data_IF_711594620241
#
_entry.id   IF_711594620241
#
_cell.length_a   1.000
_cell.length_b   1.000
_cell.length_c   1.000
_cell.angle_alpha   90.00
_cell.angle_beta   90.00
_cell.angle_gamma   90.00
#
_symmetry.space_group_name_H-M   'P 1'
#
loop_
_entity.id
_entity.type
_entity.pdbx_description
1 polymer ?
#
# COMPACT_ATOMS: atom_id res chain seq x y z
N UNK A 1 28.61 -10.66 -9.66
CA UNK A 1 29.41 -11.97 -8.22
C UNK A 1 28.05 -10.77 -7.36
N UNK A 2 28.65 -9.75 -6.76
CA UNK A 2 28.00 -8.96 -5.80
C UNK A 2 26.11 -9.27 -5.61
N UNK A 3 25.04 -9.18 -6.39
CA UNK A 3 23.62 -9.03 -6.37
C UNK A 3 23.66 -10.55 -6.19
N UNK A 4 24.48 -11.46 -6.58
CA UNK A 4 24.52 -13.26 -6.71
C UNK A 4 24.65 -13.60 -4.92
N UNK A 5 25.39 -12.71 -4.30
CA UNK A 5 25.83 -12.65 -3.11
C UNK A 5 24.91 -12.38 -2.26
N UNK A 6 23.84 -11.26 -2.69
CA UNK A 6 22.64 -10.95 -1.87
C UNK A 6 21.37 -11.51 -1.80
N UNK A 7 21.37 -12.30 -3.13
CA UNK A 7 20.12 -12.95 -3.09
C UNK A 7 20.55 -14.70 -2.15
N UNK A 8 21.45 -15.18 -2.11
CA UNK A 8 22.37 -16.63 -1.64
C UNK A 8 22.32 -15.74 0.22
N UNK A 9 22.27 -14.87 0.56
CA UNK A 9 22.00 -14.55 2.18
C UNK A 9 20.75 -14.20 2.09
N UNK A 10 19.58 -13.51 1.15
CA UNK A 10 18.85 -13.61 1.46
C UNK A 10 17.66 -14.72 1.97
N UNK A 11 18.41 -15.87 0.78
CA UNK A 11 17.84 -17.50 0.44
C UNK A 11 18.24 -18.31 1.98
N UNK A 12 19.22 -17.95 2.95
CA UNK A 12 19.52 -18.36 3.95
C UNK A 12 19.09 -17.61 4.91
N UNK A 13 18.93 -16.66 5.30
CA UNK A 13 18.13 -15.87 6.19
C UNK A 13 16.38 -16.47 6.16
N UNK A 14 16.04 -16.64 4.88
CA UNK A 14 14.85 -17.41 4.52
C UNK A 14 14.55 -18.72 5.30
N UNK A 15 15.46 -19.65 5.09
CA UNK A 15 15.54 -21.03 5.74
C UNK A 15 15.98 -21.29 6.88
N UNK A 16 16.28 -20.00 7.84
CA UNK A 16 16.20 -19.97 8.94
C UNK A 16 16.09 -19.95 10.22
N UNK A 17 14.42 -19.30 9.41
CA UNK A 17 13.05 -18.71 10.04
C UNK A 17 12.14 -20.24 10.11
N UNK A 18 12.75 -21.39 9.36
CA UNK A 18 11.36 -22.48 9.13
C UNK A 18 11.58 -23.33 10.35
N UNK A 19 12.36 -23.03 10.82
CA UNK A 19 12.50 -24.21 12.39
C UNK A 19 11.21 -24.04 13.80
N UNK A 20 9.98 -23.40 13.47
CA UNK A 20 9.49 -22.87 14.79
C UNK A 20 8.26 -23.26 14.70
N UNK A 21 8.08 -24.18 15.40
CA UNK A 21 6.40 -24.96 16.01
C UNK A 21 5.80 -25.71 14.95
N UNK A 22 5.54 -27.09 15.08
CA UNK A 22 4.40 -27.74 14.89
C UNK A 22 3.35 -27.75 15.28
N UNK A 23 2.18 -27.30 14.90
CA UNK A 23 1.02 -27.40 15.08
C UNK A 23 0.25 -28.63 14.01
N UNK A 24 0.15 -29.70 15.35
CA UNK A 24 -0.02 -30.95 15.03
C UNK A 24 -1.60 -31.15 14.88
N UNK A 25 -2.34 -30.42 13.87
CA UNK A 25 -3.99 -30.72 13.43
C UNK A 25 -4.73 -30.09 12.76
N UNK A 26 -5.46 -30.97 12.16
CA UNK A 26 -6.41 -29.92 10.94
C UNK A 26 -7.52 -28.55 11.51
N UNK A 27 -7.36 -28.74 12.75
CA UNK A 27 -8.39 -27.27 13.46
C UNK A 27 -7.96 -25.75 13.26
N UNK A 28 -8.72 -25.05 13.28
CA UNK A 28 -8.49 -23.74 13.35
C UNK A 28 -7.89 -23.57 14.72
N UNK A 29 -6.96 -22.73 14.39
CA UNK A 29 -6.13 -21.71 15.09
C UNK A 29 -6.19 -20.53 15.46
N UNK A 30 -6.10 -20.03 16.88
CA UNK A 30 -6.38 -18.41 17.16
C UNK A 30 -4.44 -18.05 17.22
N UNK A 31 -4.07 -16.93 16.60
CA UNK A 31 -2.62 -16.51 16.15
C UNK A 31 -2.97 -15.46 16.09
N UNK A 32 -2.02 -14.50 16.39
CA UNK A 32 -1.61 -13.41 15.80
C UNK A 32 -0.34 -13.34 14.75
N UNK A 33 -0.88 -12.50 13.41
CA UNK A 33 -0.12 -12.54 12.44
C UNK A 33 -0.12 -11.27 12.14
N UNK A 34 1.50 -11.18 11.45
CA UNK A 34 2.15 -9.70 10.92
C UNK A 34 2.49 -9.82 9.29
N UNK A 35 1.77 -9.13 8.70
CA UNK A 35 2.12 -10.06 6.85
C UNK A 35 2.84 -7.85 6.26
N UNK A 36 3.42 -8.49 5.35
CA UNK A 36 3.73 -8.12 3.90
C UNK A 36 3.27 -7.99 2.79
N UNK A 37 3.14 -7.30 2.23
CA UNK A 37 2.47 -7.72 1.09
C UNK A 37 2.80 -6.06 -0.45
N UNK A 38 2.10 -6.66 -1.61
CA UNK A 38 2.72 -5.79 -2.67
C UNK A 38 1.08 -5.86 -3.34
N UNK A 39 0.98 -4.69 -3.95
CA UNK A 39 0.01 -4.72 -4.90
C UNK A 39 -0.06 -3.69 -6.05
N UNK A 40 -0.88 -3.96 -7.30
CA UNK A 40 -1.09 -2.96 -7.87
C UNK A 40 -2.77 -2.78 -8.18
N UNK A 41 -2.90 -1.36 -8.27
CA UNK A 41 -4.10 -0.79 -8.60
C UNK A 41 -4.49 -0.02 -10.14
N UNK A 42 -5.52 0.15 -10.83
CA UNK A 42 -5.80 1.06 -11.47
C UNK A 42 -7.15 2.06 -11.01
N UNK A 43 -6.44 3.54 -11.33
CA UNK A 43 -7.31 4.47 -10.69
C UNK A 43 -8.51 4.48 -11.47
N UNK A 44 -9.59 4.87 -10.50
CA UNK A 44 -11.07 4.72 -11.18
C UNK A 44 -11.40 6.60 -10.64
N UNK A 45 -12.67 6.67 -11.08
CA UNK A 45 -13.09 8.05 -10.36
C UNK A 45 -12.70 8.77 -10.91
N UNK A 46 -12.54 10.07 -9.76
CA UNK A 46 -11.74 11.34 -9.52
C UNK A 46 -10.44 11.00 -9.51
N UNK A 47 -9.89 10.03 -9.10
CA UNK A 47 -8.38 9.71 -8.71
C UNK A 47 -7.95 9.36 -10.11
N UNK A 48 -8.53 9.28 -11.18
CA UNK A 48 -8.50 8.67 -12.46
C UNK A 48 -8.19 9.60 -13.37
N UNK A 49 -8.99 10.91 -13.07
CA UNK A 49 -8.43 12.41 -13.64
C UNK A 49 -6.48 12.63 -13.32
N UNK A 50 -5.81 12.08 -12.05
CA UNK A 50 -4.61 12.63 -12.14
C UNK A 50 -3.70 11.73 -12.13
N UNK A 51 -4.08 9.95 -11.88
CA UNK A 51 -3.21 9.16 -12.25
C UNK A 51 -3.84 8.11 -12.42
N UNK A 52 -2.82 7.03 -12.97
CA UNK A 52 -3.42 6.28 -13.68
C UNK A 52 -2.45 4.79 -13.01
N UNK A 53 -2.30 4.13 -13.21
CA UNK A 53 -1.79 2.68 -12.52
C UNK A 53 -0.42 2.56 -11.30
N UNK A 54 -0.98 2.59 -10.37
CA UNK A 54 -0.26 2.40 -8.87
C UNK A 54 -0.04 1.10 -8.47
N UNK A 55 1.38 1.60 -7.77
CA UNK A 55 2.17 0.32 -7.29
C UNK A 55 1.96 0.64 -5.78
N UNK A 56 1.54 -0.67 -4.56
CA UNK A 56 1.61 -0.65 -3.90
C UNK A 56 2.11 -1.35 -2.77
N UNK A 57 3.11 -1.34 -1.68
CA UNK A 57 3.57 -1.98 -0.57
C UNK A 57 2.83 -2.00 0.55
N UNK A 58 2.56 -2.61 1.87
CA UNK A 58 2.40 -2.23 2.72
C UNK A 58 2.61 -3.31 3.62
N UNK A 59 1.85 -3.45 4.59
CA UNK A 59 1.85 -3.95 6.10
C UNK A 59 0.54 -4.41 6.65
N UNK A 60 0.39 -5.60 7.03
CA UNK A 60 -0.59 -5.99 7.82
C UNK A 60 -0.58 -6.76 9.40
N UNK A 61 -1.26 -6.04 10.69
CA UNK A 61 -0.51 -6.48 11.56
C UNK A 61 -2.25 -6.94 12.04
N UNK A 62 -2.66 -8.67 12.62
CA UNK A 62 -3.66 -8.76 13.20
C UNK A 62 -4.19 -9.68 13.92
N UNK A 63 -5.22 -10.26 14.29
CA UNK A 63 -5.59 -11.25 15.32
C UNK A 63 -6.21 -12.24 14.44
N UNK A 64 -6.37 -13.46 13.99
CA UNK A 64 -7.32 -14.27 13.76
C UNK A 64 -7.83 -15.20 14.59
N UNK A 65 -8.84 -15.59 14.98
CA UNK A 65 -9.48 -16.60 15.69
C UNK A 65 -10.04 -17.78 15.76
N UNK A 66 -10.11 -18.72 16.17
CA UNK A 66 -10.81 -20.13 15.84
C UNK A 66 -11.67 -20.37 15.28
N UNK A 67 -12.69 -19.29 15.45
CA UNK A 67 -13.68 -19.13 14.03
C UNK A 67 -13.73 -18.42 13.02
N UNK A 68 -12.43 -18.07 12.78
CA UNK A 68 -11.90 -17.79 11.11
C UNK A 68 -12.30 -16.65 11.30
N UNK A 69 -12.78 -15.83 11.86
CA UNK A 69 -12.68 -14.58 12.06
C UNK A 69 -11.22 -13.82 12.59
N UNK A 70 -10.89 -12.99 11.62
CA UNK A 70 -9.83 -12.01 12.07
C UNK A 70 -10.06 -10.29 12.12
N UNK A 71 -8.93 -9.62 12.26
CA UNK A 71 -9.50 -8.26 12.39
C UNK A 71 -8.13 -7.29 12.61
N UNK A 72 -7.51 -6.17 12.98
CA UNK A 72 -6.51 -5.48 12.79
C UNK A 72 -6.08 -4.54 12.22
N UNK A 73 -5.35 -3.86 11.56
CA UNK A 73 -4.61 -2.85 10.99
C UNK A 73 -4.00 -3.31 9.51
N UNK A 74 -3.83 -2.14 8.53
CA UNK A 74 -3.40 -2.72 7.36
C UNK A 74 -2.79 -0.84 7.32
N UNK A 75 -1.94 -0.71 6.49
CA UNK A 75 -1.40 0.12 5.81
C UNK A 75 -0.77 0.32 4.60
N UNK A 76 -0.61 0.71 3.60
CA UNK A 76 -0.50 0.68 2.09
C UNK A 76 0.39 2.01 1.83
N UNK A 77 1.25 1.67 0.99
CA UNK A 77 2.08 3.06 0.49
C UNK A 77 2.05 3.07 -0.91
N UNK A 78 1.47 4.14 -1.48
CA UNK A 78 1.46 3.87 -3.14
C UNK A 78 2.26 4.93 -3.51
N UNK A 79 2.89 4.38 -4.63
CA UNK A 79 3.99 4.90 -5.78
C UNK A 79 3.75 4.46 -7.34
N UNK A 80 4.17 5.37 -7.70
CA UNK A 80 4.29 5.45 -9.12
C UNK A 80 4.48 7.06 -10.03
N UNK A 81 5.00 6.76 -11.07
CA UNK A 81 5.51 7.70 -12.51
C UNK A 81 4.09 8.15 -13.20
N UNK A 82 3.33 6.87 -13.11
CA UNK A 82 1.67 7.67 -14.02
C UNK A 82 1.09 8.36 -13.74
N UNK A 83 1.53 9.95 -13.33
CA UNK A 83 0.73 11.12 -13.17
C UNK A 83 0.22 11.85 -14.82
N UNK A 84 -0.86 12.31 -14.72
CA UNK A 84 -1.92 12.51 -15.71
C UNK A 84 -2.15 13.88 -16.24
N UNK A 85 -2.02 14.50 -14.90
CA UNK A 85 -1.80 15.83 -14.99
C UNK A 85 -0.50 16.37 -15.80
N UNK A 86 -1.61 17.26 -16.95
CA UNK A 86 -0.76 18.12 -18.20
C UNK A 86 -0.44 19.32 -17.58
N UNK A 87 0.30 20.12 -17.76
CA UNK A 87 0.48 21.81 -17.71
C UNK A 87 0.63 22.24 -16.29
N UNK A 88 1.24 21.41 -15.82
CA UNK A 88 1.47 21.93 -14.31
C UNK A 88 2.62 22.45 -13.93
N UNK A 89 3.38 23.39 -14.92
CA UNK A 89 4.83 24.08 -14.83
C UNK A 89 4.63 24.64 -16.10
N UNK A 90 3.51 24.76 -17.11
CA UNK A 90 3.92 25.66 -18.78
C UNK A 90 4.04 27.31 -17.98
N UNK A 91 3.53 27.44 -17.12
CA UNK A 91 3.65 28.89 -16.88
C UNK A 91 5.25 28.99 -15.91
N UNK A 92 5.90 28.04 -16.08
CA UNK A 92 7.62 28.43 -15.30
C UNK A 92 8.60 28.02 -16.59
N UNK A 93 7.91 27.25 -18.29
CA UNK A 93 8.67 27.62 -19.20
C UNK A 93 9.07 28.33 -19.86
N UNK A 94 10.39 28.64 -19.92
CA UNK A 94 10.84 29.53 -21.73
C UNK A 94 10.06 29.52 -22.51
N UNK A 95 10.48 30.52 -23.76
CA UNK A 95 10.47 30.71 -24.87
C UNK A 95 11.55 29.07 -25.75
N UNK A 96 12.16 28.37 -24.88
CA UNK A 96 12.64 27.19 -25.83
C UNK A 96 12.18 26.22 -24.99
N UNK A 97 10.84 26.15 -24.08
CA UNK A 97 10.30 24.73 -23.59
C UNK A 97 11.27 24.20 -22.39
N UNK A 98 12.37 25.10 -21.87
CA UNK A 98 12.86 24.55 -20.27
C UNK A 98 12.46 25.37 -19.49
N UNK A 99 12.56 24.86 -18.16
CA UNK A 99 12.54 25.53 -17.00
C UNK A 99 13.91 25.62 -16.48
N UNK A 100 13.88 27.09 -15.88
CA UNK A 100 15.27 27.64 -15.79
C UNK A 100 15.48 26.85 -14.22
N UNK A 101 16.77 26.49 -13.70
CA UNK A 101 17.47 26.45 -12.05
C UNK A 101 18.04 27.88 -11.82
N UNK A 102 18.57 27.83 -10.25
CA UNK A 102 19.08 28.67 -9.50
C UNK A 102 20.86 29.02 -10.69
N UNK A 103 20.69 28.45 -11.40
CA UNK A 103 22.21 28.75 -12.23
C UNK A 103 21.75 29.13 -13.62
N UNK A 104 20.72 29.80 -13.59
CA UNK A 104 20.46 29.40 -15.39
C UNK A 104 20.43 28.68 -16.50
N UNK A 105 20.47 27.83 -16.12
CA UNK A 105 20.41 26.58 -17.24
C UNK A 105 19.16 25.34 -17.14
N UNK A 106 18.77 24.76 -18.19
CA UNK A 106 17.72 24.08 -18.29
C UNK A 106 18.07 23.12 -16.98
N UNK A 107 16.66 23.16 -15.97
CA UNK A 107 16.20 22.00 -14.82
C UNK A 107 15.37 20.84 -14.72
N UNK A 108 15.66 20.17 -14.50
CA UNK A 108 14.99 18.89 -15.07
C UNK A 108 14.03 18.50 -13.58
N UNK A 109 12.35 18.43 -14.26
CA UNK A 109 11.58 18.11 -12.94
C UNK A 109 10.77 17.04 -13.04
N UNK A 110 10.52 16.11 -12.56
CA UNK A 110 9.71 14.94 -12.14
C UNK A 110 8.89 15.04 -11.08
N UNK A 111 7.78 14.16 -12.02
CA UNK A 111 6.31 14.37 -10.73
C UNK A 111 6.17 12.53 -10.75
N UNK A 112 5.92 12.75 -9.43
CA UNK A 112 5.10 11.20 -9.05
C UNK A 112 4.00 11.47 -8.42
N UNK A 113 2.86 10.23 -8.46
CA UNK A 113 2.35 9.90 -7.55
C UNK A 113 2.26 9.14 -6.39
N UNK A 114 1.72 9.86 -5.12
CA UNK A 114 2.38 8.84 -3.91
C UNK A 114 0.93 9.05 -3.09
N UNK A 115 1.04 8.28 -2.25
CA UNK A 115 -0.24 8.55 -1.26
C UNK A 115 -0.20 6.92 -0.33
N UNK A 116 -0.77 7.03 0.72
CA UNK A 116 -0.60 6.28 1.88
C UNK A 116 -1.95 6.05 2.32
N UNK A 117 -2.67 5.13 2.91
CA UNK A 117 -4.21 5.07 3.97
C UNK A 117 -3.32 3.88 4.73
N UNK A 118 -3.98 4.19 5.92
CA UNK A 118 -4.22 3.24 7.28
C UNK A 118 -5.71 3.31 7.71
N UNK A 119 -5.82 1.96 7.52
CA UNK A 119 -7.60 1.01 7.55
C UNK A 119 -7.10 -0.06 9.26
N UNK A 120 -8.33 -0.14 9.90
CA UNK A 120 -9.00 -1.08 10.04
C UNK A 120 -9.96 -1.48 9.38
N UNK A 121 -9.57 -3.04 9.90
CA UNK A 121 -10.12 -4.43 8.71
C UNK A 121 -10.54 -5.48 10.04
N UNK A 122 -11.66 -5.59 9.35
CA UNK A 122 -12.41 -6.99 9.81
C UNK A 122 -12.43 -8.38 8.10
N UNK A 123 -12.09 -9.50 8.66
CA UNK A 123 -12.39 -10.18 7.67
C UNK A 123 -12.68 -11.97 8.20
N UNK A 124 -13.11 -12.44 7.59
CA UNK A 124 -13.30 -13.94 7.53
C UNK A 124 -13.10 -15.19 6.54
N UNK A 125 -12.22 -15.72 7.35
CA UNK A 125 -11.96 -17.14 6.13
C UNK A 125 -13.00 -18.53 6.14
N UNK A 126 -13.30 -18.56 5.10
CA UNK A 126 -14.17 -19.88 4.13
C UNK A 126 -13.30 -20.85 3.94
N UNK A 127 -13.06 -21.95 5.17
CA UNK A 127 -12.05 -23.10 4.92
C UNK A 127 -12.70 -24.13 3.42
N UNK A 128 -11.76 -23.87 3.09
CA UNK A 128 -11.89 -24.94 1.34
C UNK A 128 -11.67 -26.56 1.25
N UNK A 129 -11.18 -26.93 2.54
CA UNK A 129 -10.52 -27.67 2.81
C UNK A 129 -10.73 -28.52 4.55
N UNK A 130 -10.93 -30.08 4.78
CA UNK A 130 -11.41 -30.40 6.06
C UNK A 130 -9.59 -30.31 6.88
N UNK A 131 -8.58 -30.78 6.00
CA UNK A 131 -7.58 -31.18 6.13
C UNK A 131 -6.75 -29.80 6.58
N UNK A 132 -7.40 -28.43 6.24
CA UNK A 132 -6.61 -27.28 6.96
C UNK A 132 -7.75 -25.79 6.68
N UNK A 133 -8.01 -26.59 8.01
CA UNK A 133 -9.59 -24.96 8.13
C UNK A 133 -8.98 -23.89 8.48
N UNK A 134 -7.29 -23.82 8.00
CA UNK A 134 -6.59 -22.67 8.06
C UNK A 134 -6.45 -21.89 6.96
N UNK A 135 -6.98 -22.23 5.69
CA UNK A 135 -6.96 -22.11 4.68
C UNK A 135 -8.30 -22.11 3.84
N UNK A 136 -8.25 -20.96 2.56
CA UNK A 136 -9.51 -20.92 2.05
C UNK A 136 -9.84 -19.78 1.22
N UNK A 137 -10.82 -18.91 1.42
CA UNK A 137 -11.45 -17.75 1.07
C UNK A 137 -11.79 -17.05 1.81
N UNK A 138 -10.36 -15.80 1.96
CA UNK A 138 -10.49 -14.50 2.78
C UNK A 138 -11.23 -13.89 2.27
N UNK A 139 -12.50 -13.45 2.81
CA UNK A 139 -13.32 -12.12 2.61
C UNK A 139 -13.14 -11.01 3.73
N UNK A 140 -12.15 -9.57 3.35
CA UNK A 140 -11.98 -8.68 4.31
C UNK A 140 -12.80 -7.23 4.14
N UNK A 141 -13.19 -6.79 4.60
CA UNK A 141 -13.42 -5.27 4.69
C UNK A 141 -12.68 -4.64 5.50
N UNK A 142 -11.99 -3.38 5.34
CA UNK A 142 -11.36 -2.13 6.09
C UNK A 142 -12.77 -0.72 5.52
N UNK A 143 -11.72 0.09 6.75
CA UNK A 143 -12.14 1.31 6.85
C UNK A 143 -11.11 2.15 7.10
N UNK A 144 -10.85 3.01 6.92
CA UNK A 144 -9.82 4.35 7.65
C UNK A 144 -9.49 5.81 7.07
N UNK A 145 -8.43 5.84 7.16
CA UNK A 145 -7.82 7.21 6.39
C UNK A 145 -7.07 7.72 5.25
N UNK A 146 -7.49 8.21 4.18
CA UNK A 146 -6.37 7.94 2.99
C UNK A 146 -5.64 9.61 3.24
N UNK A 147 -4.96 9.44 2.54
CA UNK A 147 -4.09 10.90 1.74
C UNK A 147 -3.41 10.21 0.13
N UNK A 148 -3.63 11.18 -0.52
CA UNK A 148 -2.60 11.37 -1.65
C UNK A 148 -2.15 12.48 -2.34
N UNK A 149 -1.02 12.51 -3.35
CA UNK A 149 -0.25 13.92 -3.56
C UNK A 149 0.52 13.71 -4.90
N UNK A 150 0.54 14.71 -5.46
CA UNK A 150 1.77 14.25 -6.23
C UNK A 150 3.00 15.28 -6.05
N UNK A 151 3.85 14.23 -5.83
CA UNK A 151 5.42 14.26 -5.18
C UNK A 151 6.48 14.88 -6.51
N UNK A 152 6.76 16.56 -6.32
CA UNK A 152 7.51 16.60 -7.29
C UNK A 152 8.90 16.94 -6.33
N UNK A 153 9.84 16.32 -7.56
CA UNK A 153 11.49 15.69 -7.76
C UNK A 153 12.23 17.11 -8.28
N UNK A 154 13.33 17.69 -7.96
CA UNK A 154 13.97 18.73 -9.01
C UNK A 154 15.35 17.65 -9.12
N UNK A 155 15.86 17.09 -10.49
CA UNK A 155 16.62 16.17 -10.45
C UNK A 155 18.13 17.18 -10.51
N UNK A 156 19.18 17.19 -9.67
CA UNK A 156 20.47 17.26 -9.39
C UNK A 156 20.79 18.91 -9.77
N UNK A 157 19.34 19.86 -9.94
CA UNK A 157 19.55 21.48 -9.83
C UNK A 157 18.55 21.82 -8.90
N UNK A 158 18.13 22.95 -8.52
CA UNK A 158 17.48 23.67 -7.43
C UNK A 158 16.67 24.26 -8.78
N UNK A 159 15.17 24.63 -8.70
CA UNK A 159 14.19 25.01 -9.10
C UNK A 159 13.81 25.95 -8.27
N UNK A 160 13.97 26.91 -7.91
CA UNK A 160 13.46 27.69 -6.57
C UNK A 160 11.86 27.98 -6.70
N UNK A 161 11.45 27.91 -7.79
CA UNK A 161 10.30 28.30 -7.98
C UNK A 161 9.19 27.06 -7.84
N UNK A 162 9.51 25.81 -7.54
CA UNK A 162 9.09 24.94 -7.03
C UNK A 162 9.92 23.82 -5.91
N UNK A 163 10.39 25.17 -5.25
CA UNK A 163 11.04 24.27 -3.87
C UNK A 163 10.37 24.73 -2.81
N UNK A 164 10.68 23.80 -1.67
CA UNK A 164 10.04 24.05 -0.22
C UNK A 164 8.65 24.07 -0.25
N UNK A 165 8.03 25.27 -0.02
CA UNK A 165 6.27 25.69 0.68
C UNK A 165 5.68 25.94 -1.06
N UNK A 166 6.63 25.95 -2.30
CA UNK A 166 5.93 26.07 -3.04
C UNK A 166 5.75 24.86 -3.78
N UNK A 167 6.53 23.73 -3.97
CA UNK A 167 5.68 22.69 -4.01
C UNK A 167 3.95 22.42 -3.71
N UNK A 168 3.94 22.84 -2.46
CA UNK A 168 2.21 22.87 -1.84
C UNK A 168 1.07 23.05 -2.70
N UNK A 169 1.78 24.61 -3.95
CA UNK A 169 0.78 25.12 -4.72
C UNK A 169 0.58 24.50 -5.69
N UNK A 170 1.80 22.81 -6.07
CA UNK A 170 1.43 21.70 -7.23
C UNK A 170 0.64 20.36 -6.78
N UNK A 171 0.84 20.30 -5.63
CA UNK A 171 1.37 18.89 -5.10
C UNK A 171 -0.26 18.08 -4.88
N UNK A 172 -1.62 19.13 -5.15
CA UNK A 172 -2.86 18.46 -5.70
C UNK A 172 -2.87 17.83 -4.23
N UNK A 173 -2.68 18.18 -2.81
CA UNK A 173 -2.93 17.41 -1.82
C UNK A 173 -4.25 16.67 -1.04
N UNK A 174 -4.51 16.08 -1.20
CA UNK A 174 -6.32 15.25 -0.83
C UNK A 174 -6.48 14.10 0.24
N UNK A 175 -7.14 14.31 1.33
CA UNK A 175 -7.40 13.61 2.31
C UNK A 175 -8.72 12.96 2.64
N UNK A 176 -8.55 11.73 3.18
CA UNK A 176 -10.46 12.40 3.60
C UNK A 176 -10.43 10.21 4.24
N UNK A 177 -12.01 9.63 4.07
CA UNK A 177 -11.61 8.82 4.74
C UNK A 177 -12.12 7.80 3.06
N UNK A 178 -11.63 6.43 3.77
CA UNK A 178 -11.71 5.35 2.91
C UNK A 178 -12.66 4.25 3.33
N UNK A 179 -13.04 3.03 2.61
CA UNK A 179 -13.51 1.84 2.93
C UNK A 179 -12.56 0.66 1.62
N UNK A 180 -12.65 -0.11 2.08
CA UNK A 180 -11.65 -1.34 0.82
C UNK A 180 -12.51 -2.38 1.29
N UNK A 181 -12.96 -3.74 0.34
CA UNK A 181 -12.71 -5.07 0.09
C UNK A 181 -12.06 -5.85 -0.61
N UNK A 182 -11.91 -6.87 0.04
CA UNK A 182 -10.70 -7.65 -0.40
C UNK A 182 -11.17 -9.12 -0.76
N UNK A 183 -11.24 -9.78 -1.45
CA UNK A 183 -11.52 -10.93 -1.94
C UNK A 183 -10.42 -11.88 -2.33
N UNK A 184 -10.00 -13.22 -1.64
CA UNK A 184 -8.85 -13.83 -2.63
C UNK A 184 -9.03 -14.98 -1.63
N UNK A 185 -7.39 -15.68 -1.78
CA UNK A 185 -7.20 -16.87 -1.06
C UNK A 185 -6.22 -16.97 -0.63
N UNK A 186 -6.43 -17.30 0.94
CA UNK A 186 -5.76 -17.23 2.23
C UNK A 186 -5.22 -18.34 1.98
N UNK A 187 -3.80 -18.91 2.30
CA UNK A 187 -2.67 -20.18 2.80
C UNK A 187 -2.10 -19.84 4.34
N UNK A 188 -2.99 -20.88 5.22
CA UNK A 188 -2.13 -20.42 6.24
C UNK A 188 -1.76 -22.00 6.38
N UNK A 189 0.09 -22.21 6.70
CA UNK A 189 0.79 -23.16 6.60
C UNK A 189 0.25 -23.56 8.17
N UNK A 190 -0.72 -25.05 8.51
CA UNK A 190 -0.26 -25.18 10.76
C UNK A 190 1.19 -25.93 10.84
N UNK A 191 2.20 -26.19 9.76
CA UNK A 191 3.22 -26.35 10.16
C UNK A 191 4.82 -25.52 10.02
N UNK A 192 4.53 -23.94 10.28
CA UNK A 192 5.33 -23.17 9.84
C UNK A 192 5.56 -22.24 8.50
N UNK A 193 6.96 -21.61 7.81
CA UNK A 193 6.97 -20.02 6.95
C UNK A 193 6.15 -19.86 6.22
N UNK A 194 5.45 -20.99 5.50
CA UNK A 194 4.72 -20.53 3.97
C UNK A 194 3.22 -20.47 4.20
N UNK A 195 3.36 -19.16 4.61
CA UNK A 195 2.02 -18.33 4.56
C UNK A 195 1.88 -17.25 3.70
N UNK A 196 0.75 -16.96 2.71
CA UNK A 196 0.27 -16.33 1.84
C UNK A 196 -1.10 -16.09 1.37
N UNK A 197 -1.43 -14.85 0.57
CA UNK A 197 -2.75 -14.41 0.22
C UNK A 197 -2.67 -13.47 -0.65
N UNK A 198 -3.55 -13.76 -1.75
CA UNK A 198 -3.73 -13.02 -2.72
C UNK A 198 -5.29 -13.32 -3.57
N UNK A 199 -5.45 -12.30 -4.14
CA UNK A 199 -6.42 -11.89 -4.51
C UNK A 199 -6.77 -9.88 -4.84
N UNK A 200 -8.16 -9.73 -4.91
CA UNK A 200 -8.69 -8.29 -5.67
C UNK A 200 -9.32 -7.86 -4.60
N UNK A 201 -9.06 -6.88 -4.60
CA UNK A 201 -9.25 -5.58 -3.98
C UNK A 201 -10.20 -4.30 -4.75
N UNK A 202 -11.30 -3.96 -4.07
CA UNK A 202 -11.72 -2.72 -4.38
C UNK A 202 -12.29 -1.73 -3.17
N UNK A 203 -11.64 -0.38 -3.17
CA UNK A 203 -11.27 0.69 -2.51
C UNK A 203 -11.85 2.01 -2.73
N UNK A 204 -12.61 2.45 -2.18
CA UNK A 204 -13.59 3.65 -2.45
C UNK A 204 -12.31 4.88 -1.05
N UNK A 205 -12.37 5.97 -1.94
CA UNK A 205 -11.94 6.53 -0.77
C UNK A 205 -12.90 8.11 -1.32
N UNK A 206 -13.44 8.78 0.16
CA UNK A 206 -14.49 9.88 0.21
C UNK A 206 -13.08 11.10 0.52
N UNK A 207 -13.07 11.89 -0.39
CA UNK A 207 -12.11 12.25 -0.42
C UNK A 207 -12.40 14.12 -0.47
N UNK A 208 -11.29 15.13 0.02
CA UNK A 208 -11.27 16.01 -0.01
C UNK A 208 -9.93 17.53 -0.42
N UNK A 209 -10.25 17.91 -1.48
CA UNK A 209 -8.76 18.64 -1.94
C UNK A 209 -8.50 19.44 -0.08
N UNK A 210 -7.07 19.41 -0.14
CA UNK A 210 -6.62 20.34 1.22
C UNK A 210 -5.82 21.70 0.86
N UNK A 211 -5.57 22.00 -0.48
CA UNK A 211 -4.68 23.23 -0.76
C UNK A 211 -6.24 24.06 -0.91
N UNK A 212 -5.75 24.71 -0.65
CA UNK A 212 -6.62 26.52 -1.34
C UNK A 212 -6.24 27.01 -2.61
N UNK A 213 -5.54 26.80 -3.09
CA UNK A 213 -4.83 27.38 -4.27
C UNK A 213 -4.09 26.26 -5.20
N UNK A 214 -4.17 26.51 -6.49
CA UNK A 214 -3.21 25.55 -7.33
C UNK A 214 -2.23 26.23 -8.14
N UNK A 215 -1.21 26.97 -8.14
CA UNK A 215 -0.41 27.36 -8.66
C UNK A 215 -0.05 27.70 -10.44
N UNK A 216 -0.39 26.60 -10.71
CA UNK A 216 -0.64 26.33 -12.51
C UNK A 216 -1.81 26.77 -12.79
N UNK A 217 -3.23 26.78 -11.75
CA UNK A 217 -4.50 27.91 -12.39
C UNK A 217 -5.10 28.83 -11.60
N UNK A 218 -3.90 29.83 -10.86
CA UNK A 218 -4.76 30.37 -9.58
C UNK A 218 -5.98 31.41 -9.83
N UNK A 219 -6.71 31.66 -11.18
CA UNK A 219 -7.77 31.90 -11.37
C UNK A 219 -8.64 30.95 -11.42
N UNK A 220 -8.44 29.65 -11.03
CA UNK A 220 -9.53 28.69 -10.79
C UNK A 220 -9.34 28.79 -9.31
N UNK A 221 -10.85 28.85 -8.58
CA UNK A 221 -10.50 28.57 -6.89
C UNK A 221 -10.74 26.51 -7.13
N UNK A 222 -10.17 25.90 -6.01
CA UNK A 222 -9.76 24.63 -5.68
C UNK A 222 -10.93 24.28 -5.08
N UNK A 223 -11.60 23.07 -6.34
CA UNK A 223 -13.12 22.43 -5.61
C UNK A 223 -13.10 22.02 -4.18
N UNK A 224 -13.61 22.27 -3.28
CA UNK A 224 -13.87 21.75 -1.70
C UNK A 224 -15.39 20.39 -2.07
N UNK A 225 -15.46 20.10 -2.89
CA UNK A 225 -16.58 19.52 -3.25
C UNK A 225 -16.01 17.64 -2.84
N UNK A 226 -16.86 17.08 -2.47
CA UNK A 226 -16.79 15.59 -2.18
C UNK A 226 -16.05 15.09 -3.47
N UNK A 227 -14.83 14.09 -3.42
CA UNK A 227 -14.42 13.10 -4.87
C UNK A 227 -14.69 11.77 -3.88
N UNK A 228 -15.05 10.99 -5.29
CA UNK A 228 -15.07 9.64 -5.27
C UNK A 228 -13.69 9.38 -6.16
N UNK A 229 -12.84 9.11 -4.87
CA UNK A 229 -11.53 8.09 -5.63
C UNK A 229 -11.97 6.74 -5.51
N UNK A 230 -11.58 6.03 -6.52
CA UNK A 230 -11.69 4.63 -7.25
C UNK A 230 -10.57 4.02 -7.25
N UNK A 231 -10.14 2.78 -6.71
CA UNK A 231 -9.28 2.03 -6.59
C UNK A 231 -9.90 0.47 -7.02
N UNK A 232 -9.12 -0.33 -7.88
CA UNK A 232 -9.54 -1.76 -8.01
C UNK A 232 -8.36 -2.48 -8.75
N UNK A 233 -7.90 -3.29 -7.99
CA UNK A 233 -6.44 -3.75 -7.94
C UNK A 233 -6.59 -5.39 -7.54
N UNK A 234 -4.99 -6.16 -7.47
CA UNK A 234 -4.76 -7.01 -7.02
C UNK A 234 -3.70 -7.02 -5.68
N UNK A 235 -3.62 -7.68 -4.83
CA UNK A 235 -2.96 -8.08 -3.84
C UNK A 235 -2.03 -9.38 -3.28
N UNK A 236 -1.03 -9.54 -3.50
CA UNK A 236 -0.71 -10.57 -2.88
C UNK A 236 0.78 -10.41 -1.17
N UNK A 237 0.36 -11.18 -0.66
CA UNK A 237 0.86 -10.91 0.70
C UNK A 237 1.40 -12.20 1.33
N UNK A 238 2.36 -11.96 2.21
CA UNK A 238 2.96 -13.18 2.73
C UNK A 238 2.70 -12.97 4.48
N UNK A 239 2.56 -13.80 4.97
CA UNK A 239 2.01 -13.35 6.70
C UNK A 239 2.67 -14.56 7.49
N UNK A 240 3.46 -14.07 8.71
CA UNK A 240 4.34 -14.35 9.61
C UNK A 240 3.55 -14.76 10.73
N UNK A 241 3.08 -16.14 11.09
CA UNK A 241 1.80 -16.41 12.19
C UNK A 241 2.96 -16.51 13.78
N UNK A 242 2.26 -15.96 14.74
CA UNK A 242 3.37 -16.18 15.46
C UNK A 242 2.17 -17.49 16.41
N UNK A 243 3.20 -18.55 16.20
CA UNK A 243 2.33 -19.58 16.83
C UNK A 243 2.55 -19.51 18.37
N UNK A 244 2.06 -19.80 19.69
CA UNK A 244 2.72 -19.68 21.06
C UNK A 244 2.97 -21.26 21.12
N UNK A 245 3.86 -21.54 21.89
CA UNK A 245 4.37 -22.66 22.42
C UNK A 245 3.55 -22.54 23.36
N UNK A 246 3.06 -23.99 23.13
CA UNK A 246 2.47 -24.79 24.72
C UNK A 246 3.50 -24.93 25.47
N UNK A 247 3.42 -24.77 26.20
CA UNK A 247 4.25 -25.01 27.76
C UNK A 247 4.14 -26.96 28.04
N UNK A 248 5.76 -27.62 27.08
CA UNK A 248 5.43 -29.49 27.12
C UNK A 248 5.36 -29.05 28.28
N UNK A 249 4.52 -30.26 29.03
CA UNK A 249 4.83 -30.76 30.90
C UNK A 249 6.04 -31.92 30.56
N UNK A 250 6.98 -31.31 31.52
CA UNK A 250 8.26 -32.64 31.65
C UNK A 250 7.71 -33.06 32.44
N UNK A 251 7.19 -34.48 32.08
CA UNK A 251 6.79 -35.33 33.32
C UNK A 251 8.22 -36.03 33.68
N UNK A 252 8.89 -35.83 34.82
CA UNK A 252 10.12 -36.45 35.70
C UNK A 252 9.16 -38.04 36.17
N UNK A 253 9.81 -39.16 35.44
CA UNK A 253 9.59 -40.15 35.87
C UNK A 253 11.17 -40.01 37.25
#
# INVERSE_FOLDING_TARGET
>A
MKIFRALFLAHFLLFSLAYFAQVSGSESVSIPVVGVHYGGAFSGGDLAERFGYMNRVGLTAGYKLKNNWSFGLESDFWFSENVKLTGLFDHLIDSQGNITNDLGMPGSVLVYARGMHANAYVGRLFPLNERNQNSGILVQLSSGYILHHVRIETNDNVVPQIELDYKKGYDRLTTGLNTQQFVGYSFLNNRGSYSFYAGLYFQQGFTYNRRTINFDQPDIPVSTALRLDLQTGFRVGWYIPFYSSEPRDFYYN
#
